data_IF_674352803259
#
_entry.id   IF_674352803259
#
_cell.length_a   1.000
_cell.length_b   1.000
_cell.length_c   1.000
_cell.angle_alpha   90.00
_cell.angle_beta   90.00
_cell.angle_gamma   90.00
#
_symmetry.space_group_name_H-M   'P 1'
#
loop_
_entity.id
_entity.type
_entity.pdbx_description
1 polymer ?
#
# COMPACT_ATOMS: atom_id res chain seq x y z
N UNK A 1 -39.04 10.69 21.27
CA UNK A 1 -39.12 11.29 20.23
C UNK A 1 -37.79 11.65 19.94
N UNK A 2 -37.33 11.08 18.58
CA UNK A 2 -36.00 10.97 18.46
C UNK A 2 -36.23 12.74 17.69
N UNK A 3 -35.02 13.65 18.07
CA UNK A 3 -34.95 14.70 17.34
C UNK A 3 -34.30 14.44 16.01
N UNK A 4 -34.70 14.55 15.07
CA UNK A 4 -34.34 14.54 13.70
C UNK A 4 -33.29 15.79 13.66
N UNK A 5 -31.70 15.92 13.54
CA UNK A 5 -30.97 16.92 13.83
C UNK A 5 -31.58 17.46 12.10
N UNK A 6 -31.47 18.84 11.98
CA UNK A 6 -31.56 19.22 10.34
C UNK A 6 -30.33 18.65 9.49
N UNK A 7 -30.79 17.88 8.45
CA UNK A 7 -29.93 17.40 7.56
C UNK A 7 -28.97 18.93 7.08
N UNK A 8 -27.89 19.26 7.55
CA UNK A 8 -27.10 20.25 6.69
C UNK A 8 -27.51 20.06 5.19
N UNK A 9 -27.57 21.43 4.46
CA UNK A 9 -28.36 21.21 3.32
C UNK A 9 -26.99 21.60 2.32
N UNK A 10 -26.89 20.23 2.03
CA UNK A 10 -25.88 20.00 0.40
C UNK A 10 -26.03 21.08 -0.19
N UNK A 11 -24.97 21.76 -0.83
CA UNK A 11 -25.35 23.32 -1.67
C UNK A 11 -25.05 22.47 -2.83
N UNK A 12 -26.09 22.90 -3.69
CA UNK A 12 -26.57 22.61 -5.12
C UNK A 12 -25.40 21.93 -6.16
N UNK A 13 -24.49 22.61 -5.98
CA UNK A 13 -22.89 22.39 -6.93
C UNK A 13 -22.60 21.06 -5.89
N UNK A 14 -22.37 21.15 -4.38
CA UNK A 14 -22.03 19.38 -4.44
C UNK A 14 -22.30 18.33 -4.60
N UNK A 15 -24.42 19.03 -4.53
CA UNK A 15 -25.54 17.92 -5.03
C UNK A 15 -25.00 17.56 -6.60
N UNK A 16 -24.59 18.04 -7.55
CA UNK A 16 -24.56 18.34 -8.79
C UNK A 16 -23.09 17.41 -9.44
N UNK A 17 -22.18 17.55 -8.82
CA UNK A 17 -20.68 17.14 -9.05
C UNK A 17 -20.28 15.93 -8.45
N UNK A 18 -21.25 15.49 -7.49
CA UNK A 18 -21.43 14.25 -6.77
C UNK A 18 -22.18 13.49 -7.76
N UNK A 19 -23.47 13.74 -8.18
CA UNK A 19 -24.11 12.99 -9.39
C UNK A 19 -23.41 12.74 -10.77
N UNK A 20 -22.39 13.61 -11.07
CA UNK A 20 -21.71 13.31 -12.49
C UNK A 20 -20.48 12.86 -11.78
N UNK A 21 -20.19 12.33 -10.56
CA UNK A 21 -18.79 11.49 -10.42
C UNK A 21 -19.50 10.31 -10.58
N UNK A 22 -20.70 9.67 -9.83
CA UNK A 22 -21.25 8.42 -9.76
C UNK A 22 -21.23 8.48 -11.52
N UNK A 23 -21.70 8.83 -12.35
CA UNK A 23 -21.97 8.71 -13.97
C UNK A 23 -20.80 8.04 -14.17
N UNK A 24 -19.58 8.84 -14.10
CA UNK A 24 -18.05 8.57 -14.43
C UNK A 24 -18.17 7.58 -14.15
N UNK A 25 -17.88 6.62 -12.61
CA UNK A 25 -17.95 6.19 -11.88
C UNK A 25 -19.06 4.32 -12.37
N UNK A 26 -20.31 5.36 -12.83
CA UNK A 26 -21.08 3.70 -13.09
C UNK A 26 -19.97 3.40 -14.67
N UNK A 27 -19.82 4.08 -15.35
CA UNK A 27 -19.29 4.09 -17.09
C UNK A 27 -17.96 3.48 -16.64
N UNK A 28 -17.46 3.98 -15.66
CA UNK A 28 -15.81 2.96 -15.76
C UNK A 28 -16.05 1.46 -14.64
N UNK A 29 -16.86 1.17 -14.37
CA UNK A 29 -17.35 0.01 -13.38
C UNK A 29 -18.41 -0.85 -15.21
N UNK A 30 -18.70 -0.10 -15.75
CA UNK A 30 -19.53 -1.01 -16.89
C UNK A 30 -18.66 -1.61 -17.71
N UNK A 31 -17.56 -0.51 -18.35
CA UNK A 31 -16.59 -0.72 -19.35
C UNK A 31 -15.12 -1.40 -18.97
N UNK A 32 -15.14 -1.63 -17.37
CA UNK A 32 -14.47 -2.29 -16.81
C UNK A 32 -13.11 -2.04 -16.90
N UNK A 33 -12.00 -3.21 -16.57
CA UNK A 33 -10.86 -2.85 -16.72
C UNK A 33 -10.15 -4.42 -17.84
N UNK A 34 -9.75 -4.22 -18.78
CA UNK A 34 -9.25 -4.85 -19.65
C UNK A 34 -8.21 -5.89 -19.41
N UNK A 35 -7.93 -7.21 -19.23
CA UNK A 35 -6.56 -7.91 -18.74
C UNK A 35 -6.13 -8.68 -19.58
N UNK A 36 -4.80 -9.27 -19.96
CA UNK A 36 -4.29 -9.99 -20.72
C UNK A 36 -3.75 -11.51 -19.73
N UNK A 37 -4.68 -12.19 -19.35
CA UNK A 37 -4.07 -13.78 -17.89
C UNK A 37 -3.02 -13.96 -18.53
N UNK A 38 -2.90 -14.40 -19.85
CA UNK A 38 -1.43 -15.02 -20.37
C UNK A 38 -0.12 -14.16 -19.51
N UNK A 39 -0.11 -13.21 -19.38
CA UNK A 39 1.64 -12.41 -19.14
C UNK A 39 1.60 -12.60 -17.41
N UNK A 40 0.43 -13.15 -16.78
CA UNK A 40 0.63 -13.66 -15.32
C UNK A 40 0.92 -14.84 -15.11
N UNK A 41 1.66 -15.58 -15.99
CA UNK A 41 1.76 -17.05 -16.01
C UNK A 41 3.16 -16.95 -15.84
N UNK A 42 4.12 -16.13 -16.72
CA UNK A 42 5.33 -15.80 -16.01
C UNK A 42 5.68 -15.36 -14.94
N UNK A 43 5.26 -14.52 -14.19
CA UNK A 43 5.10 -13.50 -13.07
C UNK A 43 5.20 -14.91 -12.50
N UNK A 44 3.79 -15.68 -12.22
CA UNK A 44 3.31 -16.98 -11.24
C UNK A 44 4.59 -17.81 -11.13
N UNK A 45 5.24 -18.34 -12.64
CA UNK A 45 6.49 -19.27 -12.32
C UNK A 45 7.36 -18.78 -11.59
N UNK A 46 7.53 -17.20 -11.74
CA UNK A 46 8.97 -16.60 -10.86
C UNK A 46 8.72 -16.96 -9.63
N UNK A 47 7.32 -16.18 -8.81
CA UNK A 47 6.92 -16.17 -7.85
C UNK A 47 6.76 -17.46 -7.20
N UNK A 48 6.88 -18.94 -7.61
CA UNK A 48 6.76 -20.18 -7.67
C UNK A 48 7.90 -20.54 -7.04
N UNK A 49 9.15 -20.05 -7.90
CA UNK A 49 10.25 -20.35 -7.63
C UNK A 49 11.13 -20.01 -6.87
N UNK A 50 10.85 -18.46 -6.98
CA UNK A 50 11.51 -17.65 -5.88
C UNK A 50 11.02 -18.08 -4.34
N UNK A 51 9.73 -18.40 -3.88
CA UNK A 51 9.03 -18.93 -2.90
C UNK A 51 10.20 -20.54 -2.52
N UNK A 52 10.00 -21.28 -3.66
CA UNK A 52 10.90 -22.36 -3.32
C UNK A 52 12.15 -22.45 -2.62
N UNK A 53 12.76 -21.64 -3.53
CA UNK A 53 14.33 -21.28 -2.87
C UNK A 53 14.38 -20.96 -1.21
N UNK A 54 13.17 -19.81 -1.08
CA UNK A 54 12.95 -19.06 0.39
C UNK A 54 13.12 -20.19 1.18
N UNK A 55 12.02 -21.09 1.23
CA UNK A 55 11.68 -22.41 1.66
C UNK A 55 12.87 -22.96 2.62
N UNK A 56 13.71 -23.54 1.16
CA UNK A 56 14.64 -24.25 1.28
C UNK A 56 15.75 -23.65 2.02
N UNK A 57 15.98 -22.19 1.37
CA UNK A 57 16.87 -21.21 2.30
C UNK A 57 16.43 -21.82 4.09
N UNK A 58 15.48 -21.14 4.22
CA UNK A 58 14.58 -21.09 6.04
C UNK A 58 14.74 -22.42 6.42
N UNK A 59 15.16 -23.71 5.36
CA UNK A 59 14.98 -25.11 6.57
C UNK A 59 16.93 -25.07 6.66
N UNK A 60 17.71 -24.64 6.11
CA UNK A 60 19.31 -24.58 6.52
C UNK A 60 19.11 -23.63 7.38
N UNK A 61 18.41 -23.01 8.60
CA UNK A 61 18.51 -22.40 10.02
C UNK A 61 17.58 -23.42 10.97
N UNK A 62 18.95 -23.77 11.79
CA UNK A 62 18.61 -24.43 13.05
C UNK A 62 17.28 -24.50 14.11
N UNK A 63 17.03 -23.11 14.18
CA UNK A 63 15.53 -22.12 14.80
C UNK A 63 14.44 -22.91 13.94
N UNK A 64 14.31 -22.80 12.70
CA UNK A 64 13.37 -23.20 11.95
C UNK A 64 13.27 -24.68 11.86
N UNK A 65 14.07 -25.31 11.65
CA UNK A 65 13.63 -27.12 12.18
C UNK A 65 13.40 -27.37 13.28
N UNK A 66 13.76 -26.44 14.11
CA UNK A 66 13.40 -27.34 15.50
C UNK A 66 12.24 -26.83 15.83
N UNK A 67 11.36 -25.16 15.46
CA UNK A 67 10.49 -24.95 15.17
C UNK A 67 8.81 -26.11 14.48
N UNK A 68 9.53 -26.53 13.23
CA UNK A 68 8.56 -27.59 12.61
C UNK A 68 8.12 -28.49 13.63
N UNK A 69 9.46 -29.07 14.22
CA UNK A 69 9.43 -30.35 14.78
C UNK A 69 8.48 -30.22 15.96
N UNK A 70 8.87 -28.89 16.82
CA UNK A 70 8.40 -28.76 18.04
C UNK A 70 6.82 -28.68 17.68
N UNK A 71 6.10 -27.71 16.34
CA UNK A 71 4.59 -27.73 16.43
C UNK A 71 3.98 -28.63 15.56
N UNK A 72 4.87 -29.55 15.53
CA UNK A 72 4.66 -31.21 14.48
C UNK A 72 4.19 -30.62 13.50
N UNK A 73 4.51 -29.32 12.76
CA UNK A 73 4.26 -29.31 11.12
C UNK A 73 5.49 -29.65 9.98
N UNK A 74 5.19 -29.50 8.91
CA UNK A 74 5.77 -29.99 7.47
C UNK A 74 6.51 -28.83 6.97
N UNK A 75 5.64 -27.57 7.44
CA UNK A 75 5.97 -26.29 6.70
C UNK A 75 5.04 -24.82 7.46
N UNK A 76 6.29 -24.32 7.40
CA UNK A 76 5.12 -22.86 7.95
C UNK A 76 4.31 -22.15 7.07
N UNK A 77 3.10 -21.84 7.40
CA UNK A 77 2.10 -21.54 6.64
C UNK A 77 2.16 -19.79 6.73
N UNK A 78 2.81 -18.93 5.90
CA UNK A 78 3.21 -17.41 5.93
C UNK A 78 2.22 -17.05 6.18
N UNK A 79 0.67 -17.00 6.04
CA UNK A 79 -0.23 -16.50 6.26
C UNK A 79 -1.07 -16.84 7.39
N UNK A 80 -0.48 -18.04 8.36
CA UNK A 80 -1.24 -18.07 9.38
C UNK A 80 -0.30 -17.14 10.52
N UNK A 81 -1.31 -16.23 11.11
CA UNK A 81 -0.48 -15.71 12.00
C UNK A 81 0.15 -15.69 13.64
N UNK A 82 -0.56 -17.03 14.15
CA UNK A 82 0.02 -17.55 14.98
C UNK A 82 1.21 -18.09 14.83
N UNK A 83 1.11 -18.88 13.87
CA UNK A 83 3.01 -19.56 13.23
C UNK A 83 3.59 -18.30 12.91
N UNK A 84 3.73 -17.21 12.21
CA UNK A 84 4.62 -16.57 12.49
C UNK A 84 5.18 -16.04 14.06
N UNK A 85 3.79 -15.58 14.72
CA UNK A 85 3.79 -15.09 16.18
C UNK A 85 4.97 -16.55 16.95
N UNK A 86 4.25 -17.67 16.54
CA UNK A 86 5.18 -18.63 17.37
C UNK A 86 6.87 -18.69 17.26
N UNK A 87 7.31 -18.68 15.76
CA UNK A 87 8.69 -18.75 15.22
C UNK A 87 9.33 -17.32 15.79
N UNK A 88 8.60 -16.13 15.51
CA UNK A 88 9.12 -14.91 15.78
C UNK A 88 9.41 -14.46 17.32
N UNK A 89 8.68 -14.82 18.39
CA UNK A 89 8.52 -14.23 19.45
C UNK A 89 9.00 -15.73 20.78
N UNK A 90 8.77 -17.13 20.27
CA UNK A 90 9.14 -18.38 21.10
C UNK A 90 10.33 -18.86 20.45
N UNK A 91 10.81 -18.69 19.25
CA UNK A 91 11.74 -19.71 18.79
C UNK A 91 12.59 -19.08 18.57
N UNK A 92 12.88 -17.34 18.06
CA UNK A 92 13.88 -16.51 17.33
C UNK A 92 13.69 -15.58 19.07
N UNK A 93 12.68 -15.51 19.81
CA UNK A 93 12.71 -14.88 21.13
C UNK A 93 12.86 -13.47 21.12
N UNK A 94 12.26 -12.58 19.65
CA UNK A 94 12.03 -11.46 19.64
C UNK A 94 10.96 -10.99 21.02
N UNK A 95 10.86 -9.70 20.98
CA UNK A 95 9.69 -9.15 22.05
C UNK A 95 8.97 -8.06 21.18
N UNK A 96 7.60 -8.44 21.09
CA UNK A 96 6.45 -8.04 20.53
C UNK A 96 6.52 -6.28 20.85
N UNK A 97 6.95 -5.24 20.00
CA UNK A 97 6.67 -3.84 20.27
C UNK A 97 5.48 -3.42 19.71
N UNK A 98 4.24 -4.14 18.99
CA UNK A 98 3.05 -3.36 18.96
C UNK A 98 1.93 -4.97 18.94
N UNK A 99 0.66 -4.64 19.03
CA UNK A 99 -0.37 -5.50 19.34
C UNK A 99 -1.19 -5.06 17.93
N UNK A 100 -1.97 -5.97 17.79
CA UNK A 100 -2.96 -5.99 16.18
C UNK A 100 -4.24 -5.18 16.92
N UNK A 101 -4.75 -4.58 15.93
CA UNK A 101 -5.89 -3.56 16.70
C UNK A 101 -7.07 -4.09 16.80
N UNK A 102 -6.86 -5.64 15.73
CA UNK A 102 -8.30 -6.50 15.75
C UNK A 102 -8.57 -7.47 16.88
N UNK A 103 -7.02 -7.98 16.98
CA UNK A 103 -7.38 -9.40 17.87
C UNK A 103 -6.53 -9.23 19.49
N UNK A 104 -6.06 -8.01 19.57
CA UNK A 104 -5.19 -7.27 20.78
C UNK A 104 -3.93 -8.58 20.84
N UNK A 105 -3.84 -9.25 19.68
CA UNK A 105 -2.50 -10.30 20.02
C UNK A 105 -1.35 -9.25 19.70
N UNK A 106 -0.03 -9.87 19.64
CA UNK A 106 1.24 -10.04 19.25
C UNK A 106 1.19 -9.15 17.95
N UNK A 107 1.44 -8.39 17.18
CA UNK A 107 1.68 -8.36 15.51
C UNK A 107 2.98 -8.64 15.14
N UNK A 108 2.81 -9.64 13.95
CA UNK A 108 4.26 -9.97 13.64
C UNK A 108 3.83 -9.41 11.74
N UNK A 109 3.44 -8.56 11.50
CA UNK A 109 3.23 -8.28 10.27
C UNK A 109 4.40 -7.82 9.54
N UNK A 110 4.35 -7.19 8.29
CA UNK A 110 5.11 -6.56 7.26
C UNK A 110 6.70 -5.28 8.31
N UNK A 111 5.97 -4.48 8.16
CA UNK A 111 6.54 -3.47 9.39
C UNK A 111 6.91 -4.20 10.41
N UNK A 112 6.73 -4.72 11.35
CA UNK A 112 7.69 -5.56 11.99
C UNK A 112 8.57 -6.17 11.96
N UNK A 113 8.34 -7.15 10.52
CA UNK A 113 9.61 -7.66 10.39
C UNK A 113 10.51 -7.23 9.63
N UNK A 114 10.31 -5.76 8.52
CA UNK A 114 10.91 -4.90 8.27
C UNK A 114 11.71 -4.27 9.30
N UNK A 115 11.14 -3.90 10.20
CA UNK A 115 11.74 -3.16 11.39
C UNK A 115 12.99 -4.03 11.92
N UNK A 116 12.74 -5.75 11.88
CA UNK A 116 13.41 -5.80 13.04
C UNK A 116 13.81 -7.09 11.82
N UNK A 117 14.38 -6.52 10.96
CA UNK A 117 15.43 -7.39 9.38
C UNK A 117 16.41 -7.81 9.76
N UNK A 118 17.19 -6.76 10.29
CA UNK A 118 18.95 -7.29 10.56
C UNK A 118 18.95 -8.10 11.92
N UNK A 119 17.86 -8.57 13.14
CA UNK A 119 18.18 -9.19 13.82
C UNK A 119 18.31 -10.69 14.03
N UNK A 120 17.87 -11.26 13.17
CA UNK A 120 18.02 -12.67 12.66
C UNK A 120 18.13 -12.77 11.18
N UNK A 121 18.79 -14.18 10.49
CA UNK A 121 18.91 -13.75 8.90
C UNK A 121 17.44 -14.34 8.34
N UNK A 122 16.46 -15.14 8.73
CA UNK A 122 15.30 -15.83 8.69
C UNK A 122 14.04 -14.75 8.43
N UNK A 123 14.13 -13.71 9.04
CA UNK A 123 12.99 -12.23 9.43
C UNK A 123 12.62 -11.86 7.76
N UNK A 124 14.21 -11.38 6.69
CA UNK A 124 14.25 -11.03 5.32
C UNK A 124 13.50 -12.07 4.76
N UNK A 125 13.71 -13.45 4.74
CA UNK A 125 13.09 -14.07 4.20
C UNK A 125 12.04 -14.46 4.48
N UNK A 126 11.10 -14.55 5.68
CA UNK A 126 9.96 -14.28 5.87
C UNK A 126 9.05 -13.04 5.41
N UNK A 127 9.65 -12.07 5.45
CA UNK A 127 9.35 -10.96 4.78
C UNK A 127 9.20 -10.69 3.51
N UNK A 128 9.90 -11.42 2.82
CA UNK A 128 9.73 -11.55 1.24
C UNK A 128 9.43 -12.26 0.97
N UNK A 129 9.09 -13.87 1.46
CA UNK A 129 7.98 -14.75 1.34
C UNK A 129 6.48 -14.10 1.11
N UNK A 130 6.07 -13.45 2.50
CA UNK A 130 4.77 -12.29 2.84
C UNK A 130 4.52 -12.06 1.80
N UNK A 131 5.52 -11.07 0.85
CA UNK A 131 5.01 -10.45 0.20
C UNK A 131 4.96 -10.86 -1.17
N UNK A 132 5.60 -12.01 -1.31
CA UNK A 132 5.30 -13.12 -2.88
C UNK A 132 4.10 -13.30 -2.59
N UNK A 133 3.61 -14.68 -1.83
CA UNK A 133 2.50 -15.19 -1.10
C UNK A 133 1.31 -14.17 -1.21
N UNK A 134 1.08 -12.45 -1.19
CA UNK A 134 0.15 -11.83 -1.01
C UNK A 134 0.19 -11.30 -2.31
N UNK A 135 1.19 -11.45 -3.42
CA UNK A 135 1.23 -10.92 -4.95
C UNK A 135 0.61 -12.48 -5.15
N UNK A 136 0.78 -13.37 -5.29
CA UNK A 136 0.51 -14.56 -5.60
C UNK A 136 -1.15 -15.07 -5.61
N UNK A 137 -1.27 -14.82 -4.17
CA UNK A 137 -3.32 -14.64 -4.22
C UNK A 137 -4.09 -14.08 -4.16
N UNK A 138 -3.51 -12.31 -3.91
CA UNK A 138 -4.19 -11.46 -4.22
C UNK A 138 -4.26 -10.95 -5.92
N UNK A 139 -3.65 -11.06 -6.47
CA UNK A 139 -3.41 -10.68 -8.06
C UNK A 139 -3.18 -12.07 -8.75
N UNK A 140 -2.37 -12.29 -8.72
CA UNK A 140 -2.25 -13.93 -9.88
C UNK A 140 -2.93 -14.81 -9.82
N UNK A 141 -3.19 -15.21 -8.90
CA UNK A 141 -4.66 -16.47 -8.95
C UNK A 141 -5.99 -15.76 -8.77
N UNK A 142 -6.14 -14.27 -8.45
CA UNK A 142 -7.72 -13.52 -8.03
C UNK A 142 -7.63 -12.95 -9.77
N UNK A 143 -7.11 -12.38 -10.40
CA UNK A 143 -7.33 -11.54 -11.61
C UNK A 143 -7.69 -12.32 -12.71
N UNK A 144 -7.34 -13.66 -12.97
CA UNK A 144 -7.61 -14.95 -14.16
C UNK A 144 -9.23 -14.68 -13.52
N UNK A 145 -9.91 -15.38 -12.40
CA UNK A 145 -11.12 -15.69 -11.67
C UNK A 145 -11.93 -14.50 -11.84
N UNK A 146 -11.47 -13.47 -11.78
CA UNK A 146 -12.45 -12.12 -11.73
C UNK A 146 -12.86 -11.63 -13.57
N UNK A 147 -12.28 -12.10 -14.21
CA UNK A 147 -11.84 -11.71 -15.57
C UNK A 147 -13.43 -12.39 -16.45
N UNK A 148 -13.96 -11.29 -16.83
CA UNK A 148 -14.83 -12.26 -17.81
C UNK A 148 -14.32 -12.46 -18.99
N UNK A 149 -14.15 -13.61 -19.17
CA UNK A 149 -13.98 -13.86 -20.87
C UNK A 149 -14.37 -13.02 -22.05
N UNK A 150 -13.51 -12.62 -22.70
CA UNK A 150 -13.59 -11.93 -24.50
C UNK A 150 -13.59 -13.21 -25.62
N UNK A 151 -13.56 -14.43 -25.04
CA UNK A 151 -13.62 -15.66 -25.93
C UNK A 151 -12.26 -15.60 -27.46
N UNK A 152 -11.54 -14.63 -27.26
CA UNK A 152 -10.38 -15.28 -27.44
C UNK A 152 -9.29 -16.11 -26.66
N UNK A 153 -9.70 -16.75 -25.48
CA UNK A 153 -8.75 -17.66 -24.60
C UNK A 153 -8.10 -16.64 -23.90
N UNK A 154 -7.36 -15.76 -24.04
CA UNK A 154 -6.18 -14.65 -23.48
C UNK A 154 -7.03 -13.68 -22.68
N UNK A 155 -7.91 -12.55 -23.37
CA UNK A 155 -8.23 -11.58 -22.86
C UNK A 155 -9.37 -11.71 -22.01
N UNK A 156 -9.90 -10.70 -20.89
CA UNK A 156 -10.44 -10.95 -20.16
C UNK A 156 -11.34 -9.29 -19.69
N UNK A 157 -12.16 -9.05 -19.22
CA UNK A 157 -12.68 -7.67 -18.47
C UNK A 157 -12.95 -8.19 -17.11
N UNK A 158 -12.36 -7.01 -16.37
CA UNK A 158 -12.91 -7.23 -14.75
C UNK A 158 -13.76 -5.90 -14.68
N UNK A 159 -14.70 -5.91 -13.70
CA UNK A 159 -15.80 -5.01 -13.56
C UNK A 159 -15.75 -4.66 -12.03
N UNK A 160 -15.31 -3.71 -11.57
CA UNK A 160 -15.18 -3.32 -10.36
C UNK A 160 -15.97 -2.36 -9.35
N UNK A 161 -17.12 -2.60 -8.52
CA UNK A 161 -17.34 -1.59 -8.12
C UNK A 161 -16.86 -0.41 -7.53
N UNK A 162 -17.54 0.70 -8.37
CA UNK A 162 -16.76 2.23 -7.99
C UNK A 162 -17.56 2.91 -6.78
N UNK A 163 -17.46 3.45 -5.60
CA UNK A 163 -18.39 4.37 -4.51
C UNK A 163 -17.77 5.28 -4.79
N UNK A 164 -18.51 6.91 -4.77
CA UNK A 164 -18.13 7.90 -4.08
C UNK A 164 -18.23 8.09 -2.76
N UNK A 165 -17.79 8.80 -2.47
CA UNK A 165 -17.90 8.86 -0.51
C UNK A 165 -17.65 7.72 0.24
N UNK A 166 -16.60 6.43 -0.26
CA UNK A 166 -16.96 5.21 0.27
C UNK A 166 -15.87 4.87 1.15
N UNK A 167 -15.00 6.00 1.18
CA UNK A 167 -13.55 6.38 2.65
C UNK A 167 -14.60 7.56 3.03
N UNK A 168 -14.08 7.25 4.69
CA UNK A 168 -14.57 8.44 5.49
C UNK A 168 -13.97 10.04 5.17
N UNK A 169 -12.77 9.69 4.33
CA UNK A 169 -12.04 11.13 3.71
C UNK A 169 -12.92 11.07 2.62
N UNK A 170 -13.93 10.69 1.92
CA UNK A 170 -14.64 11.00 0.60
C UNK A 170 -13.52 10.48 -0.56
N UNK A 171 -13.18 10.04 -0.35
CA UNK A 171 -12.10 9.42 -1.11
C UNK A 171 -12.87 8.27 -2.02
N UNK A 172 -12.81 8.53 -3.30
CA UNK A 172 -13.52 6.75 -4.37
C UNK A 172 -12.84 6.17 -3.76
N UNK A 173 -13.45 5.10 -3.61
CA UNK A 173 -13.70 3.71 -3.28
C UNK A 173 -14.12 2.60 -4.06
N UNK A 174 -13.29 1.38 -4.42
CA UNK A 174 -13.27 0.82 -5.28
C UNK A 174 -13.73 -0.81 -4.53
N UNK A 175 -14.39 -1.52 -4.94
CA UNK A 175 -14.41 -3.20 -4.27
C UNK A 175 -15.16 -4.20 -5.50
N UNK A 176 -15.15 -5.20 -5.11
CA UNK A 176 -15.10 -6.50 -6.23
C UNK A 176 -14.43 -6.22 -7.11
N UNK A 177 -13.33 -6.55 -7.35
CA UNK A 177 -12.36 -6.31 -6.94
C UNK A 177 -12.05 -5.01 -6.63
N UNK A 178 -11.08 -4.61 -5.70
CA UNK A 178 -10.44 -3.44 -5.39
C UNK A 178 -9.34 -2.93 -6.18
N UNK A 179 -9.62 -2.57 -7.72
CA UNK A 179 -8.40 -2.41 -8.22
C UNK A 179 -7.90 -0.82 -8.10
N UNK A 180 -7.95 -0.28 -7.26
CA UNK A 180 -6.90 0.77 -7.11
C UNK A 180 -5.70 0.22 -6.11
N UNK A 181 -6.09 -1.17 -5.41
CA UNK A 181 -4.53 -1.36 -4.74
C UNK A 181 -3.80 -2.18 -5.37
N UNK A 182 -3.04 -2.22 -6.40
CA UNK A 182 -2.91 -2.60 -7.34
C UNK A 182 -1.11 -2.95 -7.03
N UNK A 183 -0.31 -3.45 -6.78
CA UNK A 183 0.98 -3.89 -6.47
C UNK A 183 1.87 -3.26 -7.56
N UNK A 184 2.53 -2.78 -7.25
CA UNK A 184 3.96 -1.64 -7.96
C UNK A 184 4.92 -2.74 -8.81
N UNK A 185 4.04 -3.85 -9.14
CA UNK A 185 5.33 -4.72 -9.87
C UNK A 185 4.60 -4.84 -11.52
N UNK A 186 5.86 -4.23 -12.25
CA UNK A 186 5.72 -3.80 -13.48
C UNK A 186 5.45 -5.00 -14.12
N UNK A 187 5.51 -6.32 -14.46
CA UNK A 187 4.76 -7.58 -14.95
C UNK A 187 3.18 -7.69 -14.79
N UNK A 188 3.30 -7.36 -12.69
CA UNK A 188 1.32 -7.28 -13.23
C UNK A 188 0.89 -6.00 -13.67
N UNK A 189 1.62 -4.70 -13.58
CA UNK A 189 0.35 -3.36 -14.36
C UNK A 189 0.26 -3.89 -15.66
N UNK A 190 1.53 -4.63 -16.62
CA UNK A 190 1.78 -5.01 -17.85
C UNK A 190 0.45 -5.51 -18.20
N UNK A 191 -0.35 -6.55 -17.39
CA UNK A 191 -1.63 -7.18 -17.71
C UNK A 191 -2.79 -6.44 -18.10
N UNK A 192 -2.65 -5.06 -17.49
CA UNK A 192 -3.59 -4.56 -17.81
C UNK A 192 -3.42 -3.83 -19.17
N UNK A 193 -4.32 -3.77 -19.97
CA UNK A 193 -4.22 -3.87 -21.43
C UNK A 193 -5.40 -2.44 -22.28
N UNK A 194 -5.14 -1.87 -22.40
CA UNK A 194 -6.07 -0.96 -23.55
C UNK A 194 -6.65 -1.96 -24.38
N UNK A 195 -8.44 -1.83 -24.73
CA UNK A 195 -9.11 -2.16 -26.15
C UNK A 195 -8.49 -2.19 -27.30
N UNK A 196 -8.70 -2.95 -28.24
CA UNK A 196 -8.56 -2.35 -29.69
C UNK A 196 -9.14 -1.04 -29.93
N UNK A 197 -7.93 -0.47 -30.77
CA UNK A 197 -8.20 1.03 -31.17
C UNK A 197 -7.80 2.29 -29.88
N UNK A 198 -7.55 1.65 -29.03
CA UNK A 198 -7.41 2.36 -27.82
C UNK A 198 -6.00 2.52 -27.40
N UNK A 199 -5.85 3.53 -26.33
CA UNK A 199 -4.48 3.44 -25.36
C UNK A 199 -4.56 3.98 -24.10
N UNK A 200 -3.81 3.78 -23.61
CA UNK A 200 -3.77 4.53 -21.95
C UNK A 200 -3.20 5.55 -21.70
N UNK A 201 -4.04 6.78 -21.43
CA UNK A 201 -3.58 8.25 -20.82
C UNK A 201 -3.62 8.33 -19.47
N UNK A 202 -2.56 8.54 -18.91
CA UNK A 202 -2.20 8.40 -17.49
C UNK A 202 -2.03 9.85 -16.95
N UNK A 203 -2.68 10.25 -15.98
CA UNK A 203 -2.27 11.59 -15.64
C UNK A 203 -2.31 12.29 -14.23
N UNK A 204 -1.58 12.41 -13.50
CA UNK A 204 -1.45 12.97 -11.74
C UNK A 204 -1.39 14.18 -11.82
N UNK A 205 -1.84 14.56 -10.65
CA UNK A 205 -1.89 15.86 -10.09
C UNK A 205 -0.73 15.90 -9.54
N UNK A 206 0.55 16.64 -9.67
CA UNK A 206 1.59 16.87 -8.71
C UNK A 206 1.42 17.39 -7.28
N UNK A 207 1.95 16.82 -6.43
CA UNK A 207 2.03 17.35 -4.82
C UNK A 207 0.13 17.85 -5.17
N UNK A 208 -0.76 17.31 -4.93
CA UNK A 208 -2.33 18.00 -4.84
C UNK A 208 -2.51 17.96 -3.09
N UNK A 209 -2.06 17.38 -2.47
CA UNK A 209 -2.22 17.23 -1.10
C UNK A 209 -1.41 18.61 -0.66
N UNK A 210 -0.25 18.79 -0.77
CA UNK A 210 0.47 19.95 -0.17
C UNK A 210 0.23 21.39 -0.73
N UNK A 211 -0.06 21.20 -2.20
CA UNK A 211 -0.73 22.29 -2.96
C UNK A 211 -2.31 23.03 -2.35
N UNK A 212 -3.21 22.51 -1.90
CA UNK A 212 -3.79 22.09 -0.95
C UNK A 212 -3.87 23.04 0.50
N UNK A 213 -2.89 22.08 0.67
CA UNK A 213 -2.33 22.67 2.34
C UNK A 213 -2.12 24.10 2.27
N UNK A 214 -0.96 24.44 1.46
CA UNK A 214 -0.36 25.67 1.37
C UNK A 214 -1.27 26.65 1.12
N UNK A 215 -2.32 26.41 0.30
CA UNK A 215 -3.08 27.55 -0.15
C UNK A 215 -4.24 27.62 0.90
N UNK A 216 -4.59 26.48 1.56
CA UNK A 216 -5.87 26.70 2.83
C UNK A 216 -4.69 27.00 4.21
N UNK A 217 -3.93 27.27 4.30
CA UNK A 217 -2.90 27.60 5.35
C UNK A 217 -2.29 28.76 5.37
N UNK A 218 -2.35 29.34 4.02
CA UNK A 218 -1.73 30.76 3.46
C UNK A 218 -0.24 30.69 3.64
N UNK A 219 0.29 29.28 3.70
CA UNK A 219 1.94 29.41 4.20
C UNK A 219 2.79 29.73 2.56
N UNK A 220 3.06 31.28 2.78
CA UNK A 220 3.36 31.89 1.63
C UNK A 220 4.69 31.01 0.94
N UNK A 221 5.68 30.77 1.47
CA UNK A 221 7.05 29.88 1.16
C UNK A 221 6.73 28.75 -0.03
N UNK A 222 5.39 28.09 0.89
CA UNK A 222 5.04 26.27 0.21
C UNK A 222 4.42 27.39 -1.47
N UNK A 223 3.77 28.97 -1.00
CA UNK A 223 3.09 28.96 -2.25
C UNK A 223 3.82 29.44 -2.90
N UNK A 224 4.96 30.24 -2.64
CA UNK A 224 5.92 30.43 -3.93
C UNK A 224 6.79 29.43 -4.64
N UNK A 225 7.46 28.63 -3.51
CA UNK A 225 7.91 27.19 -4.18
C UNK A 225 7.30 26.70 -5.18
N UNK A 226 5.86 26.33 -5.21
CA UNK A 226 4.91 25.83 -6.04
C UNK A 226 4.79 26.90 -7.61
N UNK A 227 4.80 27.94 -6.99
CA UNK A 227 4.75 28.79 -8.44
C UNK A 227 6.18 29.04 -8.87
N UNK A 228 7.22 28.74 -8.45
CA UNK A 228 8.45 28.73 -9.16
C UNK A 228 8.90 27.08 -10.09
N UNK A 229 7.99 25.75 -9.74
CA UNK A 229 7.52 25.04 -9.94
C UNK A 229 8.87 23.51 -9.28
N UNK A 230 9.03 24.36 -7.78
CA UNK A 230 10.16 23.81 -6.75
C UNK A 230 9.47 22.94 -6.28
N UNK A 231 9.94 21.29 -5.78
CA UNK A 231 9.60 20.17 -5.47
C UNK A 231 9.28 20.14 -4.07
N UNK A 232 7.86 20.64 -3.25
CA UNK A 232 8.01 21.36 -2.06
C UNK A 232 8.55 20.02 -1.00
N UNK A 233 9.21 19.04 -1.25
CA UNK A 233 9.28 18.10 -0.08
C UNK A 233 10.84 17.85 -0.28
N UNK A 234 11.37 18.17 -1.50
CA UNK A 234 12.84 18.72 -1.80
C UNK A 234 13.10 19.88 -0.97
N UNK A 235 12.26 20.68 -0.89
CA UNK A 235 12.66 22.18 -0.39
C UNK A 235 12.63 22.30 1.16
N UNK A 236 11.58 21.45 1.70
CA UNK A 236 11.45 21.00 3.29
C UNK A 236 12.58 20.15 3.52
N UNK A 237 13.28 19.36 3.03
CA UNK A 237 14.20 18.62 3.14
C UNK A 237 15.67 19.05 3.56
N UNK A 238 15.84 20.23 2.23
CA UNK A 238 16.78 21.04 2.34
C UNK A 238 16.70 22.10 3.82
N UNK A 239 15.90 22.85 4.20
CA UNK A 239 15.39 23.60 4.69
C UNK A 239 15.74 22.69 6.27
N UNK A 240 15.29 21.66 6.46
CA UNK A 240 15.45 20.49 7.83
C UNK A 240 16.91 20.12 7.68
N UNK A 241 17.38 19.89 6.64
CA UNK A 241 19.22 19.03 7.37
C UNK A 241 20.01 19.94 7.01
N UNK A 242 19.59 21.08 6.42
CA UNK A 242 20.81 22.18 5.80
C UNK A 242 21.87 21.67 4.38
N UNK A 243 21.10 21.15 3.61
CA UNK A 243 21.67 20.34 2.58
C UNK A 243 21.45 20.94 1.43
N UNK A 244 22.08 21.54 0.07
CA UNK A 244 21.90 21.68 -1.14
C UNK A 244 21.88 20.92 -1.85
N UNK A 245 21.83 19.67 -1.99
CA UNK A 245 21.42 18.19 -2.64
C UNK A 245 20.57 17.46 -2.03
N UNK A 246 19.02 16.43 -2.67
CA UNK A 246 18.38 15.81 -2.19
C UNK A 246 18.59 14.68 -3.03
N UNK A 247 18.80 13.76 -2.33
CA UNK A 247 18.48 12.46 -3.22
C UNK A 247 17.14 11.39 -3.36
N UNK A 248 16.64 11.11 -3.90
CA UNK A 248 15.60 10.20 -4.16
C UNK A 248 14.76 9.43 -2.95
N UNK A 249 15.62 8.96 -2.08
CA UNK A 249 15.74 8.06 -0.69
C UNK A 249 15.11 9.45 0.00
N UNK A 250 15.76 10.57 0.15
CA UNK A 250 15.39 11.44 0.86
C UNK A 250 14.52 12.60 0.63
N UNK A 251 14.10 12.69 -0.36
CA UNK A 251 12.47 13.08 -0.96
C UNK A 251 11.63 12.48 -0.76
N UNK A 252 12.25 11.04 -0.58
CA UNK A 252 10.81 10.57 -0.20
C UNK A 252 10.85 10.19 1.26
N UNK A 253 11.72 10.50 2.21
CA UNK A 253 11.54 10.61 3.39
C UNK A 253 10.40 11.86 3.97
N UNK A 254 11.25 12.97 3.11
CA UNK A 254 10.62 14.57 3.15
C UNK A 254 8.98 14.17 2.90
N UNK A 255 8.72 13.26 1.54
CA UNK A 255 7.48 13.11 1.96
C UNK A 255 6.17 12.35 3.01
N UNK A 256 7.38 11.25 3.12
CA UNK A 256 6.98 10.70 4.12
C UNK A 256 6.56 11.06 5.15
N UNK A 257 7.36 11.91 5.74
CA UNK A 257 7.55 12.74 6.88
C UNK A 257 5.73 14.29 6.75
N UNK A 258 6.53 15.14 6.08
CA UNK A 258 5.47 15.88 5.71
C UNK A 258 3.74 15.48 5.64
N UNK A 259 3.82 14.09 4.66
CA UNK A 259 1.93 14.05 4.64
C UNK A 259 1.63 13.18 6.21
N UNK A 260 2.32 12.22 6.91
CA UNK A 260 2.11 12.09 8.30
C UNK A 260 1.93 13.59 9.28
N UNK A 261 2.70 13.96 9.05
CA UNK A 261 2.66 15.39 9.87
C UNK A 261 0.96 15.81 9.47
N UNK A 262 0.97 15.94 8.19
CA UNK A 262 -0.46 16.67 7.75
C UNK A 262 -1.85 15.93 8.15
N UNK A 263 -1.30 14.70 8.58
CA UNK A 263 -2.61 13.78 8.85
C UNK A 263 -2.54 13.66 10.48
N UNK A 264 -1.67 14.37 11.21
CA UNK A 264 -1.99 14.37 12.76
C UNK A 264 -1.15 13.17 13.43
N UNK A 265 -0.16 12.96 11.99
CA UNK A 265 1.27 11.98 13.19
C UNK A 265 1.85 12.45 14.07
N UNK A 266 1.60 12.01 15.86
CA UNK A 266 2.57 12.73 16.87
C UNK A 266 3.77 12.82 16.64
N UNK A 267 4.98 13.29 17.43
CA UNK A 267 6.43 13.61 17.43
C UNK A 267 6.99 12.14 17.59
N UNK A 268 6.16 11.17 18.86
CA UNK A 268 6.41 10.18 18.91
C UNK A 268 6.10 8.93 17.91
N UNK A 269 5.27 8.88 17.26
CA UNK A 269 4.61 8.09 15.72
C UNK A 269 6.14 8.83 14.84
N UNK A 270 6.14 9.80 14.67
CA UNK A 270 6.97 10.41 13.55
C UNK A 270 8.25 10.11 13.85
N UNK A 271 8.94 9.28 15.11
CA UNK A 271 10.39 9.28 15.59
C UNK A 271 10.44 7.63 15.56
N UNK A 272 9.53 7.31 15.17
CA UNK A 272 9.47 5.49 15.58
C UNK A 272 9.70 5.58 13.80
N UNK A 273 8.45 5.87 12.68
CA UNK A 273 8.41 5.38 11.71
C UNK A 273 9.79 5.95 10.81
N UNK A 274 10.19 7.03 11.66
CA UNK A 274 11.45 7.82 10.38
C UNK A 274 13.27 7.35 10.93
N UNK A 275 12.77 6.63 12.33
CA UNK A 275 14.36 6.23 12.90
C UNK A 275 14.84 6.86 13.47
N UNK A 276 14.71 8.15 14.30
CA UNK A 276 14.68 9.28 15.01
C UNK A 276 14.65 9.19 16.68
N UNK A 277 15.26 10.46 17.17
CA UNK A 277 14.64 10.60 18.41
C UNK A 277 13.41 11.26 18.66
N UNK A 278 12.43 11.27 19.54
CA UNK A 278 11.49 11.99 19.54
C UNK A 278 12.04 13.25 19.98
N UNK A 279 12.54 14.04 20.40
CA UNK A 279 13.03 15.16 20.28
C UNK A 279 13.32 15.79 19.07
N UNK A 280 13.89 14.94 18.32
CA UNK A 280 14.39 15.66 16.57
C UNK A 280 13.03 15.74 15.81
N UNK A 281 11.71 14.26 16.15
CA UNK A 281 10.69 14.49 15.94
C UNK A 281 10.00 15.75 16.06
N UNK A 282 10.14 16.40 17.17
CA UNK A 282 9.51 17.79 18.14
C UNK A 282 9.83 18.77 17.22
N UNK A 283 11.08 19.00 16.97
CA UNK A 283 11.66 20.26 16.50
C UNK A 283 11.45 20.43 14.46
N UNK A 284 10.87 19.20 13.78
CA UNK A 284 10.68 19.22 12.71
C UNK A 284 8.67 20.00 12.59
#
# INVERSE_FOLDING_TARGET
MRTVHAVSTVSSAVYYQTLEHQKALARMGYFGARVNTERLVPLASEIAREIGEIKASLREHAVYRAFLASEEIEELNINAPAQKQALVFRYIGLRPDKKSRKTGNPSCDADFLEYHQDAHPILPLMLRWSELAKLQSSFVESLPDLAIPEGDGIHGVIHPWWRVGGARTWRLSCADPNLQNQAKVAELRRCFVPRPGYTFVEGDLSQAEPRIIASLSGEEAWIEAFRQGRDIYVEIYKKTKGVTEVSKTQRQWAKTLLLAVSYGLSPKGAAQKLGMSVNDAKEL
#
